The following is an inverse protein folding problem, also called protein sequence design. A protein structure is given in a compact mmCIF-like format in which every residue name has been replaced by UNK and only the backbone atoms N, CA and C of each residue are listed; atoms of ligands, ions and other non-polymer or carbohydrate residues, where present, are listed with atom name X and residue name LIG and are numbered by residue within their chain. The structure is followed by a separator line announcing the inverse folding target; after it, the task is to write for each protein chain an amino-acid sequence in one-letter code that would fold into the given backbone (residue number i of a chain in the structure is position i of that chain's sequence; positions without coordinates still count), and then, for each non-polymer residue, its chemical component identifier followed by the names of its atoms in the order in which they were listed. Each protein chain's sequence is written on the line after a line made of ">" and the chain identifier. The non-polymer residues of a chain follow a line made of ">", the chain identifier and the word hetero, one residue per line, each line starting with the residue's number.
data_IF_057749611570
#
_entry.id   IF_057749611570
#
_cell.length_a   1.000
_cell.length_b   1.000
_cell.length_c   1.000
_cell.angle_alpha   90.00
_cell.angle_beta   90.00
_cell.angle_gamma   90.00
#
_symmetry.space_group_name_H-M   'P 1'
#
loop_
_entity.id
_entity.type
_entity.pdbx_description
1 polymer ?
#
# COMPACT_ATOMS: atom_id res chain seq x y z
N UNK A 1 -3.85 0.12 -4.91
CA UNK A 1 -3.58 -1.03 -5.65
C UNK A 1 -3.18 -1.65 -4.63
N UNK A 2 -4.07 -2.68 -4.34
CA UNK A 2 -3.83 -3.77 -2.84
C UNK A 2 -2.56 -4.51 -3.06
N UNK A 3 -1.77 -4.47 -2.03
CA UNK A 3 -0.27 -5.24 -2.19
C UNK A 3 -0.31 -6.72 -2.51
N UNK A 4 -1.51 -7.88 -2.75
CA UNK A 4 -1.31 -8.74 -3.14
C UNK A 4 -1.17 -9.01 -4.38
N UNK A 5 -1.77 -8.11 -5.18
CA UNK A 5 -1.51 -8.24 -6.69
C UNK A 5 -0.37 -7.47 -6.94
N UNK A 6 0.62 -7.52 -6.59
CA UNK A 6 1.72 -6.83 -7.46
C UNK A 6 2.34 -7.82 -7.82
N UNK A 7 2.96 -7.45 -8.70
CA UNK A 7 3.50 -8.80 -10.00
C UNK A 7 2.50 -9.61 -10.82
N UNK A 8 1.05 -9.37 -10.61
CA UNK A 8 -0.43 -10.00 -10.63
C UNK A 8 -0.84 -9.42 -12.19
N UNK A 9 -1.57 -10.09 -13.18
CA UNK A 9 -2.03 -9.29 -13.77
C UNK A 9 -3.75 -9.29 -13.32
N UNK A 10 -4.10 -8.18 -13.05
CA UNK A 10 -5.39 -7.23 -12.86
C UNK A 10 -5.90 -6.99 -14.39
N UNK A 11 -7.56 -7.28 -13.86
CA UNK A 11 -8.03 -6.32 -15.45
C UNK A 11 -8.92 -4.99 -14.39
N UNK A 12 -8.94 -4.30 -15.48
CA UNK A 12 -9.11 -2.59 -14.75
C UNK A 12 -10.11 -2.32 -15.82
N UNK A 13 -11.38 -1.87 -15.26
CA UNK A 13 -12.45 -0.96 -15.92
C UNK A 13 -12.45 0.84 -15.18
N UNK A 14 -11.71 1.35 -16.17
CA UNK A 14 -12.71 2.79 -16.14
C UNK A 14 -13.59 3.33 -16.25
N UNK A 15 -14.44 3.98 -15.40
CA UNK A 15 -15.92 4.95 -15.85
C UNK A 15 -15.65 6.32 -16.00
N UNK A 16 -16.20 6.53 -16.66
CA UNK A 16 -16.26 8.21 -15.96
C UNK A 16 -15.96 8.84 -15.00
N UNK A 17 -16.61 8.32 -13.59
CA UNK A 17 -16.22 9.21 -12.65
C UNK A 17 -15.56 7.91 -11.61
N UNK A 18 -15.39 6.49 -12.21
CA UNK A 18 -14.15 5.91 -11.34
C UNK A 18 -13.37 4.78 -12.06
N UNK A 19 -12.70 4.33 -11.34
CA UNK A 19 -11.73 2.84 -11.60
C UNK A 19 -11.77 1.90 -10.59
N UNK A 20 -12.30 0.73 -11.21
CA UNK A 20 -12.56 -0.68 -11.18
C UNK A 20 -11.56 -1.72 -11.11
N UNK A 21 -11.03 -2.12 -10.23
CA UNK A 21 -9.93 -3.43 -10.33
C UNK A 21 -10.86 -4.47 -10.34
N UNK A 22 -10.64 -5.67 -10.85
CA UNK A 22 -10.93 -7.17 -10.57
C UNK A 22 -10.07 -7.98 -10.93
N UNK A 23 -10.35 -9.06 -9.94
CA UNK A 23 -9.34 -10.10 -9.85
C UNK A 23 -10.43 -11.06 -10.09
N UNK A 24 -10.31 -11.44 -11.59
CA UNK A 24 -11.33 -12.47 -11.92
C UNK A 24 -12.56 -11.81 -12.22
N UNK A 25 -13.61 -12.19 -11.63
CA UNK A 25 -15.31 -11.40 -11.76
C UNK A 25 -15.75 -10.56 -10.42
N UNK A 26 -14.24 -10.61 -9.41
CA UNK A 26 -14.79 -9.75 -8.04
C UNK A 26 -13.80 -8.70 -8.09
N UNK A 27 -14.75 -7.66 -7.79
CA UNK A 27 -14.08 -6.08 -7.39
C UNK A 27 -13.65 -6.47 -6.12
N UNK A 28 -12.17 -5.83 -6.42
CA UNK A 28 -11.20 -5.72 -5.25
C UNK A 28 -10.68 -4.48 -4.86
N UNK A 29 -10.76 -3.76 -5.90
CA UNK A 29 -10.52 -2.08 -5.31
C UNK A 29 -11.62 -1.26 -6.40
N UNK A 30 -11.92 -0.16 -5.73
CA UNK A 30 -12.65 0.90 -6.07
C UNK A 30 -12.05 2.32 -6.09
N UNK A 31 -11.82 2.85 -7.26
CA UNK A 31 -11.26 4.43 -6.52
C UNK A 31 -12.00 5.65 -7.62
N UNK A 32 -12.03 6.75 -6.90
CA UNK A 32 -12.78 7.40 -7.56
C UNK A 32 -11.52 8.19 -8.54
N UNK A 33 -12.24 8.55 -10.20
CA UNK A 33 -11.11 9.01 -11.00
C UNK A 33 -10.75 10.05 -10.47
N UNK A 34 -9.32 10.33 -10.51
CA UNK A 34 -8.61 11.88 -10.13
C UNK A 34 -8.66 13.00 -11.12
N UNK A 35 -8.90 13.81 -11.59
CA UNK A 35 -9.04 14.24 -13.17
C UNK A 35 -7.83 15.62 -12.84
N UNK A 36 -7.15 15.59 -11.43
CA UNK A 36 -6.05 16.43 -11.87
C UNK A 36 -4.49 16.04 -11.88
N UNK A 37 -3.85 16.79 -12.85
CA UNK A 37 -2.64 16.25 -13.04
C UNK A 37 -1.68 15.89 -11.50
N UNK A 38 -0.93 15.07 -11.32
CA UNK A 38 -0.26 14.45 -10.11
C UNK A 38 -1.14 14.71 -8.87
N UNK A 39 -2.27 14.01 -8.89
CA UNK A 39 -3.20 13.98 -8.29
C UNK A 39 -3.10 12.23 -7.79
N UNK A 40 -2.98 11.64 -6.51
CA UNK A 40 -3.17 10.82 -5.99
C UNK A 40 -3.77 10.43 -4.61
N UNK A 41 -4.40 8.73 -4.34
CA UNK A 41 -5.17 8.85 -3.30
C UNK A 41 -4.49 7.25 -2.93
N UNK A 42 -4.03 7.30 -1.34
CA UNK A 42 -3.65 6.27 -0.82
C UNK A 42 -4.19 6.26 0.08
N UNK A 43 -4.97 4.71 0.25
CA UNK A 43 -6.14 4.12 0.84
C UNK A 43 -5.02 2.88 1.34
N UNK A 44 -5.47 3.30 2.91
CA UNK A 44 -4.43 2.58 3.99
C UNK A 44 -4.71 1.24 4.10
N UNK A 45 -5.82 0.56 3.54
CA UNK A 45 -6.43 -1.12 3.15
C UNK A 45 -5.90 -1.36 2.45
N UNK A 46 -4.64 -0.62 0.92
CA UNK A 46 -4.31 -1.55 0.04
C UNK A 46 -2.88 -1.89 0.43
N UNK A 47 -2.32 -1.24 1.90
CA UNK A 47 -1.08 -1.34 2.30
C UNK A 47 -0.74 -2.88 3.03
N UNK A 48 -1.96 -2.97 4.02
CA UNK A 48 -2.02 -3.52 5.53
C UNK A 48 -1.37 -5.07 5.12
N UNK A 49 -1.62 -5.82 4.27
CA UNK A 49 -1.10 -6.78 3.84
C UNK A 49 1.09 -7.10 3.43
N UNK A 50 1.27 -5.51 3.32
CA UNK A 50 2.70 -5.44 2.94
C UNK A 50 3.10 -5.22 4.63
N UNK A 51 2.80 -4.14 5.22
CA UNK A 51 2.66 -3.41 6.91
C UNK A 51 2.47 -5.06 7.86
N UNK A 52 1.67 -6.11 7.93
CA UNK A 52 1.69 -7.06 8.39
C UNK A 52 2.62 -7.77 7.90
N UNK A 53 3.57 -7.76 7.23
CA UNK A 53 5.12 -8.17 7.04
C UNK A 53 6.16 -7.44 7.94
N UNK A 54 6.13 -5.98 7.47
CA UNK A 54 7.02 -5.15 8.29
C UNK A 54 6.12 -3.99 9.23
N UNK A 55 5.79 -4.46 10.28
CA UNK A 55 4.86 -3.68 11.05
C UNK A 55 5.70 -2.36 11.48
N UNK A 56 7.03 -2.27 11.77
CA UNK A 56 7.52 -0.94 11.91
C UNK A 56 7.21 0.29 10.74
N UNK A 57 7.26 -0.27 9.73
CA UNK A 57 6.94 0.82 8.68
C UNK A 57 5.66 1.41 8.57
N UNK A 58 4.18 1.33 9.48
CA UNK A 58 3.42 1.63 9.63
C UNK A 58 3.05 3.22 10.36
N UNK A 59 4.08 3.44 11.60
CA UNK A 59 4.35 4.60 12.00
C UNK A 59 4.85 5.82 10.70
N UNK A 60 5.29 5.39 9.92
CA UNK A 60 5.62 6.76 9.09
C UNK A 60 5.21 6.50 7.32
N UNK A 61 4.22 5.29 7.31
CA UNK A 61 3.56 5.35 6.37
C UNK A 61 2.55 6.40 6.14
N UNK A 62 2.63 6.82 4.61
CA UNK A 62 1.97 8.05 3.84
C UNK A 62 0.36 7.87 3.65
N UNK A 63 0.32 6.26 3.38
CA UNK A 63 -1.32 6.13 3.54
C UNK A 63 -2.00 6.23 4.99
N UNK A 64 -1.33 5.97 6.09
CA UNK A 64 -1.63 6.46 7.47
C UNK A 64 -1.91 7.73 7.60
N UNK A 65 -0.80 8.94 7.28
CA UNK A 65 -1.19 10.37 7.06
C UNK A 65 -2.66 10.77 6.56
N UNK A 66 -2.61 9.72 5.28
CA UNK A 66 -3.87 10.08 4.18
C UNK A 66 -5.15 9.54 5.09
N UNK A 67 -5.12 8.39 5.91
CA UNK A 67 -6.34 8.10 6.41
C UNK A 67 -6.42 8.76 7.37
N UNK A 68 -5.84 9.37 8.45
CA UNK A 68 -6.02 10.47 9.01
C UNK A 68 -6.66 11.70 8.57
N UNK A 69 -6.39 12.12 7.46
CA UNK A 69 -6.65 13.34 6.83
C UNK A 69 -7.86 12.97 6.51
N UNK A 70 -8.45 11.77 6.05
CA UNK A 70 -9.59 11.44 5.29
C UNK A 70 -10.32 10.98 6.34
N UNK A 71 -10.28 11.09 7.40
CA UNK A 71 -11.05 10.02 8.84
C UNK A 71 -11.23 8.69 8.44
N UNK A 72 -10.67 8.24 7.70
CA UNK A 72 -11.03 6.53 7.37
C UNK A 72 -10.14 6.35 8.85
N UNK A 73 -9.02 5.99 9.75
CA UNK A 73 -8.36 6.45 10.59
C UNK A 73 -9.37 7.51 11.67
N UNK A 74 -9.76 6.82 12.93
CA UNK A 74 -10.43 7.26 13.41
C UNK A 74 -10.13 7.20 15.27
N UNK A 75 -10.33 8.18 15.95
CA UNK A 75 -9.70 8.19 17.14
C UNK A 75 -9.57 6.78 18.22
N UNK A 76 -10.59 5.99 17.57
CA UNK A 76 -11.03 4.66 18.38
C UNK A 76 -9.96 3.40 17.90
N UNK A 77 -9.44 3.81 16.55
CA UNK A 77 -8.09 3.32 16.27
C UNK A 77 -7.14 3.60 17.25
N UNK A 78 -6.54 4.89 17.15
CA UNK A 78 -5.78 5.31 17.61
C UNK A 78 -5.72 4.95 19.28
N UNK A 79 -6.68 5.41 19.80
CA UNK A 79 -6.72 4.75 21.18
C UNK A 79 -6.71 3.23 21.41
N UNK A 80 -6.83 2.09 20.54
CA UNK A 80 -6.81 0.82 20.69
C UNK A 80 -5.22 0.35 20.44
N UNK A 81 -4.83 1.37 18.86
CA UNK A 81 -3.08 1.49 19.36
C UNK A 81 -2.75 1.55 20.04
N UNK A 82 -2.53 2.64 21.20
CA UNK A 82 -1.87 2.68 22.20
C UNK A 82 -2.00 1.95 23.20
N UNK A 83 -3.28 1.18 23.41
CA UNK A 83 -2.99 0.02 24.45
C UNK A 83 -2.48 -1.11 23.98
N UNK A 84 -2.63 -1.62 22.71
CA UNK A 84 -1.85 -2.54 22.08
C UNK A 84 -0.26 -2.61 22.18
N UNK A 85 0.06 -1.21 21.95
CA UNK A 85 1.11 -0.45 22.20
C UNK A 85 1.98 -0.82 23.65
N UNK A 86 0.97 -0.55 24.38
CA UNK A 86 1.40 -0.73 26.08
C UNK A 86 1.60 -2.22 26.28
N UNK A 87 0.05 -2.94 25.82
CA UNK A 87 -0.14 -4.69 26.32
C UNK A 87 1.21 -5.20 25.67
N UNK A 88 1.67 -5.55 24.48
CA UNK A 88 2.69 -6.24 23.81
C UNK A 88 4.11 -5.72 23.03
N UNK A 89 4.09 -4.27 23.47
CA UNK A 89 5.43 -4.07 22.45
C UNK A 89 5.33 -3.43 21.64
N UNK A 90 5.96 -2.60 20.85
CA UNK A 90 5.30 -2.07 19.67
C UNK A 90 5.36 -2.61 18.25
N UNK A 91 6.27 -3.88 17.83
CA UNK A 91 5.46 -4.84 16.85
C UNK A 91 4.77 -5.25 16.82
N UNK A 92 4.42 -6.06 17.82
CA UNK A 92 3.11 -6.65 18.17
C UNK A 92 1.91 -6.60 18.56
N UNK A 93 2.30 -5.12 18.82
CA UNK A 93 0.67 -4.09 19.16
C UNK A 93 0.41 -3.51 17.97
N UNK A 94 1.83 -3.20 17.08
CA UNK A 94 1.24 -3.05 15.53
C UNK A 94 0.49 -3.26 14.91
N UNK A 95 1.18 -5.04 14.81
CA UNK A 95 0.42 -6.10 14.25
C UNK A 95 -0.85 -6.13 14.65
N UNK A 96 -0.89 -6.38 15.67
CA UNK A 96 -2.59 -6.44 16.29
C UNK A 96 -3.39 -5.35 15.77
N UNK A 97 -3.38 -3.71 15.58
CA UNK A 97 -3.92 -2.83 15.44
C UNK A 97 -4.42 -3.61 13.26
N UNK A 98 -3.08 -4.08 12.75
CA UNK A 98 -3.06 -4.04 11.80
C UNK A 98 -4.05 -5.47 10.89
N UNK A 99 -4.14 -6.63 11.97
CA UNK A 99 -4.84 -7.55 11.66
C UNK A 99 -6.91 -7.02 12.44
N UNK A 100 -6.80 -6.17 13.32
CA UNK A 100 -8.49 -5.41 13.25
C UNK A 100 -8.44 -4.44 12.15
N UNK A 101 -7.50 -3.94 11.24
CA UNK A 101 -7.84 -2.98 10.20
C UNK A 101 -8.14 -3.52 9.36
N UNK A 102 -7.76 -5.05 8.73
CA UNK A 102 -8.15 -6.29 7.65
C UNK A 102 -9.56 -6.21 8.30
N UNK A 103 -9.63 -6.55 9.44
CA UNK A 103 -11.30 -6.89 9.65
C UNK A 103 -12.39 -6.20 8.86
N UNK A 104 -12.31 -5.01 8.83
CA UNK A 104 -13.00 -4.26 8.39
C UNK A 104 -13.19 -4.12 6.56
N UNK A 105 -12.63 -5.19 6.00
CA UNK A 105 -13.06 -5.89 4.78
C UNK A 105 -14.35 -6.98 4.78
N UNK A 106 -14.42 -7.75 5.92
CA UNK A 106 -15.59 -8.54 6.07
C UNK A 106 -16.47 -8.34 7.15
N UNK A 107 -16.18 -6.76 7.73
CA UNK A 107 -17.36 -6.57 8.83
C UNK A 107 -18.13 -5.70 8.84
N UNK A 108 -18.55 -5.04 8.86
CA UNK A 108 -19.87 -3.47 9.14
C UNK A 108 -18.47 -2.97 9.98
N UNK A 109 -18.07 -1.51 9.59
CA UNK A 109 -17.02 -0.37 10.46
C UNK A 109 -17.68 -0.29 11.72
N UNK A 110 -18.69 -0.35 11.95
CA UNK A 110 -19.38 -0.09 13.04
C UNK A 110 -19.14 -1.05 13.90
N UNK A 111 -19.26 -2.02 13.56
CA UNK A 111 -18.75 -3.60 14.63
C UNK A 111 -17.68 -3.98 15.01
N UNK A 112 -16.80 -3.54 13.83
CA UNK A 112 -15.27 -3.34 14.71
C UNK A 112 -15.07 -1.97 15.24
N UNK A 113 -15.54 -1.11 15.32
CA UNK A 113 -15.52 0.06 15.84
C UNK A 113 -16.06 -0.26 17.75
N UNK A 114 -17.28 -0.56 17.59
CA UNK A 114 -17.43 -1.43 19.22
C UNK A 114 -16.80 -2.53 19.49
N UNK A 115 -16.44 -3.64 18.76
CA UNK A 115 -15.83 -4.42 19.63
C UNK A 115 -14.58 -3.70 19.74
N UNK A 116 -13.55 -3.34 18.75
CA UNK A 116 -12.61 -2.31 19.74
C UNK A 116 -12.56 -1.24 20.66
N UNK A 117 -13.39 -0.63 20.99
CA UNK A 117 -14.08 -0.03 22.55
C UNK A 117 -14.35 -0.87 23.06
N UNK A 118 -14.99 -2.28 23.19
CA UNK A 118 -14.85 -3.15 24.15
C UNK A 118 -14.00 -3.91 24.89
N UNK A 119 -13.43 -3.92 23.76
CA UNK A 119 -11.33 -4.87 23.92
C UNK A 119 -10.72 -3.70 24.90
N UNK A 120 -11.26 -2.59 24.43
CA UNK A 120 -10.30 -1.25 25.26
C UNK A 120 -11.11 -1.26 26.41
N UNK A 121 -12.28 -1.22 26.69
CA UNK A 121 -12.73 -1.42 27.95
C UNK A 121 -12.63 -2.46 28.93
N UNK A 122 -12.48 -3.54 28.45
CA UNK A 122 -12.41 -5.20 29.01
C UNK A 122 -10.44 -5.33 29.18
N UNK A 123 -9.57 -4.18 28.82
CA UNK A 123 -7.74 -4.84 28.29
C UNK A 123 -7.83 -5.36 27.95
N UNK A 124 -8.45 -6.40 27.36
CA UNK A 124 -8.59 -7.22 26.28
C UNK A 124 -8.36 -7.08 24.76
N UNK A 125 -7.07 -6.00 24.70
CA UNK A 125 -6.58 -5.61 23.50
C UNK A 125 -5.95 -6.71 22.80
N UNK A 126 -5.75 -8.23 23.43
CA UNK A 126 -4.64 -8.93 23.69
C UNK A 126 -4.39 -10.51 23.10
N UNK A 127 -5.54 -10.96 22.11
CA UNK A 127 -5.71 -11.82 22.20
C UNK A 127 -5.25 -11.77 20.17
N UNK A 128 -3.66 -12.02 20.04
CA UNK A 128 -2.98 -12.29 18.61
C UNK A 128 -2.78 -13.67 18.86
N UNK A 129 -3.23 -14.12 17.97
CA UNK A 129 -2.97 -16.00 17.61
C UNK A 129 -1.65 -16.02 17.72
N UNK A 130 -0.94 -16.39 18.48
CA UNK A 130 0.61 -16.60 18.36
C UNK A 130 0.51 -17.70 16.97
N UNK A 131 1.52 -17.27 16.18
CA UNK A 131 1.54 -18.12 14.73
C UNK A 131 2.78 -19.33 15.66
N UNK A 132 2.28 -20.72 15.81
CA UNK A 132 2.73 -21.93 16.18
C UNK A 132 3.72 -22.22 15.18
N UNK A 133 5.10 -21.97 15.41
CA UNK A 133 6.10 -22.27 15.04
C UNK A 133 6.13 -23.77 14.22
N UNK A 134 5.55 -24.22 12.95
CA UNK A 134 6.29 -25.14 12.34
C UNK A 134 6.87 -25.00 11.32
N UNK A 135 8.15 -25.37 11.45
CA UNK A 135 9.04 -25.40 10.38
C UNK A 135 9.77 -24.51 9.70
N UNK A 136 10.77 -23.97 9.93
CA UNK A 136 11.84 -23.74 9.62
C UNK A 136 12.41 -24.94 9.06
N UNK A 137 12.09 -24.98 8.05
CA UNK A 137 12.80 -26.15 7.13
C UNK A 137 13.67 -25.22 6.67
N UNK A 138 15.08 -25.32 7.12
CA UNK A 138 16.83 -24.76 6.57
C UNK A 138 16.56 -26.01 5.15
N UNK A 139 16.50 -24.87 4.23
CA UNK A 139 16.81 -25.67 2.86
C UNK A 139 18.07 -26.35 2.49
N UNK A 140 17.90 -27.88 2.68
CA UNK A 140 18.87 -28.72 2.39
C UNK A 140 19.52 -28.30 1.25
N UNK A 141 21.12 -27.82 1.12
CA UNK A 141 21.57 -28.05 0.17
C UNK A 141 21.59 -29.02 -0.96
N UNK A 142 20.98 -28.72 -2.48
CA UNK A 142 20.71 -29.03 -3.45
C UNK A 142 22.22 -29.47 -4.22
N UNK A 143 22.76 -30.63 -4.05
CA UNK A 143 24.32 -30.53 -4.98
C UNK A 143 24.37 -29.98 -6.58
N UNK A 144 24.91 -29.24 -6.99
CA UNK A 144 25.46 -28.94 -8.25
C UNK A 144 25.98 -29.69 -9.05
N UNK A 145 25.40 -30.00 -9.84
CA UNK A 145 25.66 -30.74 -11.64
C UNK A 145 24.74 -31.65 -12.25
N UNK A 146 24.20 -31.74 -13.19
CA UNK A 146 24.23 -32.00 -14.12
C UNK A 146 23.69 -30.88 -14.85
N UNK A 147 24.30 -30.30 -16.14
CA UNK A 147 23.75 -29.58 -17.58
C UNK A 147 23.39 -30.44 -18.49
N UNK A 148 22.17 -30.77 -18.54
CA UNK A 148 22.06 -31.89 -19.67
C UNK A 148 21.08 -30.55 -20.83
N UNK A 149 22.04 -30.39 -21.66
CA UNK A 149 21.29 -29.62 -22.83
C UNK A 149 20.17 -30.69 -23.79
N UNK A 150 18.73 -29.87 -23.71
CA UNK A 150 17.68 -30.12 -25.00
C UNK A 150 17.33 -28.58 -25.44
N UNK A 151 17.56 -28.50 -26.38
CA UNK A 151 17.64 -27.64 -27.17
C UNK A 151 16.13 -27.91 -27.06
N UNK A 152 14.61 -26.48 -27.03
CA UNK A 152 13.63 -26.53 -27.85
C UNK A 152 13.84 -25.56 -29.18
N UNK A 153 13.60 -25.83 -30.63
CA UNK A 153 13.34 -24.39 -31.29
C UNK A 153 12.45 -23.21 -31.04
N UNK A 154 12.66 -22.33 -31.53
CA UNK A 154 11.80 -21.08 -31.82
C UNK A 154 10.42 -21.26 -32.47
N UNK A 155 9.18 -21.43 -32.06
CA UNK A 155 8.05 -20.70 -32.85
C UNK A 155 7.84 -19.71 -33.18
N UNK A 156 7.24 -19.54 -34.36
CA UNK A 156 7.14 -18.02 -34.47
C UNK A 156 6.02 -16.94 -34.03
N UNK A 157 6.38 -16.14 -34.36
CA UNK A 157 5.47 -14.49 -34.50
C UNK A 157 4.41 -15.06 -34.33
N UNK A 158 4.09 -13.73 -33.21
CA UNK A 158 2.63 -13.00 -33.32
C UNK A 158 3.47 -11.69 -32.26
N UNK A 159 3.47 -10.48 -33.51
CA UNK A 159 3.51 -9.06 -32.90
C UNK A 159 2.29 -8.51 -32.58
N UNK A 160 2.19 -8.26 -31.44
CA UNK A 160 1.82 -7.24 -30.59
C UNK A 160 1.99 -5.81 -30.39
N UNK A 161 2.04 -5.23 -30.84
CA UNK A 161 2.75 -3.20 -30.73
C UNK A 161 2.60 -3.14 -29.70
N UNK A 162 3.71 -3.23 -28.69
CA UNK A 162 4.08 -2.74 -27.57
C UNK A 162 3.85 -1.39 -27.55
N UNK A 163 2.43 -0.49 -26.72
CA UNK A 163 2.87 1.02 -26.54
C UNK A 163 3.64 0.58 -25.10
N UNK A 164 4.77 0.87 -25.35
CA UNK A 164 5.86 1.65 -24.03
C UNK A 164 5.35 2.61 -23.50
N UNK A 165 4.42 2.69 -22.83
CA UNK A 165 4.49 3.77 -21.52
C UNK A 165 5.85 4.10 -20.84
N UNK A 166 7.02 4.98 -21.66
CA UNK A 166 8.28 5.66 -21.33
C UNK A 166 7.86 6.43 -19.81
N UNK A 167 7.80 5.95 -18.28
CA UNK A 167 7.91 6.67 -17.25
C UNK A 167 9.58 7.51 -17.04
N UNK A 168 8.93 9.02 -17.57
CA UNK A 168 9.90 9.89 -17.66
C UNK A 168 10.65 9.93 -15.75
N UNK A 169 11.94 9.03 -15.66
CA UNK A 169 12.27 9.35 -14.50
C UNK A 169 12.80 10.87 -14.80
N UNK A 170 12.15 11.78 -14.06
CA UNK A 170 12.88 13.61 -14.11
C UNK A 170 13.39 13.36 -12.76
N UNK A 171 14.84 13.87 -12.81
CA UNK A 171 16.06 14.51 -12.79
C UNK A 171 16.02 15.62 -12.29
N UNK A 172 16.22 15.47 -10.75
CA UNK A 172 16.17 16.92 -9.83
C UNK A 172 17.80 17.92 -10.42
N UNK A 173 17.29 18.66 -11.17
CA UNK A 173 18.50 19.78 -11.31
C UNK A 173 17.90 21.00 -10.75
N UNK A 174 19.09 21.46 -10.31
CA UNK A 174 18.64 23.06 -9.32
C UNK A 174 18.34 23.98 -10.43
N UNK A 175 18.14 25.50 -9.41
CA UNK A 175 17.98 26.45 -10.26
C UNK A 175 19.05 27.39 -10.00
N UNK A 176 19.63 27.77 -11.30
CA UNK A 176 20.56 28.51 -11.21
C UNK A 176 19.78 30.38 -11.52
N UNK A 177 20.02 30.68 -10.09
CA UNK A 177 20.44 32.27 -9.98
C UNK A 177 20.87 32.68 -11.03
N UNK A 178 20.51 33.53 -11.98
CA UNK A 178 21.04 34.79 -12.90
C UNK A 178 19.95 35.82 -13.12
N UNK A 179 19.65 36.84 -12.95
CA UNK A 179 19.41 38.28 -13.90
C UNK A 179 18.33 38.99 -13.27
N UNK A 180 18.91 39.98 -12.83
CA UNK A 180 17.52 41.04 -12.62
C UNK A 180 18.35 41.88 -13.85
N UNK A 181 17.23 42.50 -14.66
CA UNK A 181 17.66 44.18 -14.71
C UNK A 181 17.26 45.56 -13.73
N UNK A 182 17.66 46.57 -13.01
CA UNK A 182 18.00 47.36 -13.79
C UNK A 182 16.65 48.43 -13.75
N UNK A 183 16.22 48.74 -12.81
CA UNK A 183 15.13 49.96 -12.90
C UNK A 183 16.59 51.02 -14.15
N UNK A 184 15.64 51.72 -14.59
CA UNK A 184 16.54 53.47 -14.99
C UNK A 184 15.41 53.99 -15.72
N UNK A 185 14.60 54.98 -15.14
CA UNK A 185 14.05 56.11 -15.72
C UNK A 185 14.17 56.37 -17.36
N UNK A 186 13.14 56.76 -17.40
CA UNK A 186 12.55 58.51 -18.43
C UNK A 186 11.16 58.73 -18.87
N UNK A 187 10.57 59.70 -18.08
CA UNK A 187 9.11 60.67 -18.70
C UNK A 187 9.15 60.73 -20.36
N UNK A 188 8.25 60.91 -20.77
CA UNK A 188 7.74 62.11 -20.79
C UNK A 188 5.90 62.28 -21.19
N UNK A 189 4.88 62.84 -20.73
CA UNK A 189 5.60 64.63 -21.11
C UNK A 189 4.42 65.65 -20.70
#
# INVERSE_FOLDING_TARGET
>A
MPARFIGQDVRVLLRGNELLVFERRKVVARHPRLTRRGEFRDELDHYLEMLLAKPGAMAGSTALATARQNGSFTEVHEAFCAAARTAHRDAAGTRALIEVLMLHRRRPAEAVQRGMAAAIRAGAATRHPRRSGLGQGRPAALPDRLLGHRQVAPADRHRHRRSRVACPLHNHGQPNELSRPSARRSCPR
#
